data_IF_499061729711
#
_entry.id   IF_499061729711
#
_cell.length_a   1.000
_cell.length_b   1.000
_cell.length_c   1.000
_cell.angle_alpha   90.00
_cell.angle_beta   90.00
_cell.angle_gamma   90.00
#
_symmetry.space_group_name_H-M   'P 1'
#
loop_
_entity.id
_entity.type
_entity.pdbx_description
1 polymer ?
#
# COMPACT_ATOMS: atom_id res chain seq x y z
N UNK A 1 28.11 15.64 -23.39
CA UNK A 1 29.60 16.01 -23.26
C UNK A 1 30.22 15.09 -22.52
N UNK A 2 31.27 14.29 -22.27
CA UNK A 2 31.91 13.15 -22.16
C UNK A 2 32.92 14.11 -20.73
N UNK A 3 32.37 13.88 -19.47
CA UNK A 3 33.23 14.26 -18.37
C UNK A 3 34.21 13.82 -18.32
N UNK A 4 35.52 14.22 -17.74
CA UNK A 4 36.98 13.50 -17.62
C UNK A 4 37.05 13.15 -16.71
N UNK A 5 36.88 11.94 -16.08
CA UNK A 5 37.29 11.32 -14.85
C UNK A 5 38.68 11.05 -14.19
N UNK A 6 38.54 11.23 -13.10
CA UNK A 6 39.80 10.75 -12.18
C UNK A 6 39.13 9.84 -11.21
N UNK A 7 40.45 8.42 -10.83
CA UNK A 7 39.96 7.68 -10.09
C UNK A 7 41.48 8.07 -8.90
N UNK A 8 40.85 7.77 -8.05
CA UNK A 8 41.39 8.22 -6.54
C UNK A 8 41.59 6.66 -5.96
N UNK A 9 42.87 6.40 -5.39
CA UNK A 9 42.78 5.45 -4.64
C UNK A 9 43.07 5.63 -3.21
N UNK A 10 42.29 5.64 -2.19
CA UNK A 10 42.82 6.28 -0.91
C UNK A 10 42.58 5.18 0.32
N UNK A 11 44.45 5.29 0.80
CA UNK A 11 43.91 4.30 2.17
C UNK A 11 44.25 5.08 3.78
N UNK A 12 43.78 5.36 4.21
CA UNK A 12 43.16 5.77 5.53
C UNK A 12 43.37 5.08 6.69
N UNK A 13 43.10 5.68 7.81
CA UNK A 13 43.29 4.22 9.11
C UNK A 13 42.42 4.98 9.79
N UNK A 14 41.73 3.19 10.01
CA UNK A 14 40.56 2.83 10.30
C UNK A 14 39.30 3.31 11.48
N UNK A 15 39.98 4.26 12.14
CA UNK A 15 39.67 5.18 13.39
C UNK A 15 38.88 6.71 12.61
N UNK A 16 39.63 6.83 11.79
CA UNK A 16 38.93 8.33 11.09
C UNK A 16 37.99 8.31 10.07
N UNK A 17 37.26 6.70 9.66
CA UNK A 17 36.86 6.50 8.63
C UNK A 17 35.06 7.03 8.77
N UNK A 18 34.49 6.77 9.52
CA UNK A 18 33.32 7.75 9.75
C UNK A 18 33.34 8.90 9.66
N UNK A 19 34.28 10.08 10.15
CA UNK A 19 34.20 11.26 9.76
C UNK A 19 34.86 11.36 8.27
N UNK A 20 35.49 10.57 7.69
CA UNK A 20 35.83 10.83 6.58
C UNK A 20 34.51 10.93 5.34
N UNK A 21 34.26 9.47 5.29
CA UNK A 21 33.28 9.21 4.46
C UNK A 21 32.65 10.45 5.02
N UNK A 22 32.09 10.72 6.10
CA UNK A 22 31.01 12.08 6.15
C UNK A 22 31.22 13.54 5.74
N UNK A 23 32.78 13.57 5.68
CA UNK A 23 33.24 14.98 5.18
C UNK A 23 33.01 14.61 3.43
N UNK A 24 33.49 13.63 2.73
CA UNK A 24 33.48 12.95 1.65
C UNK A 24 31.84 13.07 1.23
N UNK A 25 30.88 13.00 2.01
CA UNK A 25 29.32 13.14 1.73
C UNK A 25 28.77 14.20 1.33
N UNK A 26 29.02 15.10 2.61
CA UNK A 26 29.11 17.00 2.65
C UNK A 26 30.16 17.52 1.11
N UNK A 27 31.31 17.11 0.87
CA UNK A 27 31.96 17.85 -0.37
C UNK A 27 30.83 17.04 -1.86
N UNK A 28 30.13 16.04 -1.65
CA UNK A 28 29.55 15.89 -2.59
C UNK A 28 30.32 15.24 -4.48
N UNK A 29 31.61 15.61 -4.39
CA UNK A 29 32.03 15.26 -5.57
C UNK A 29 33.03 13.82 -5.49
N UNK A 30 33.11 12.60 -5.15
CA UNK A 30 33.63 11.86 -5.48
C UNK A 30 32.54 10.37 -5.19
N UNK A 31 32.27 9.47 -6.02
CA UNK A 31 31.60 8.74 -5.75
C UNK A 31 32.57 7.39 -5.63
N UNK A 32 32.46 6.92 -4.46
CA UNK A 32 33.06 5.59 -3.96
C UNK A 32 32.55 4.33 -5.01
N UNK A 33 33.90 3.69 -5.43
CA UNK A 33 33.33 2.46 -5.70
C UNK A 33 33.12 1.69 -4.93
N UNK A 34 31.52 0.65 -4.96
CA UNK A 34 30.77 -0.13 -4.30
C UNK A 34 30.41 -1.82 -4.43
N UNK A 35 31.24 -2.09 -5.82
CA UNK A 35 31.81 -3.07 -6.64
C UNK A 35 31.85 -4.15 -5.12
N UNK A 36 30.55 -5.62 -5.49
CA UNK A 36 30.67 -6.67 -4.92
C UNK A 36 29.81 -6.33 -3.39
N UNK A 37 29.08 -5.01 -3.56
CA UNK A 37 28.23 -4.77 -2.39
C UNK A 37 26.86 -6.07 -2.54
N UNK A 38 26.71 -7.27 -1.28
CA UNK A 38 25.56 -8.11 -1.14
C UNK A 38 24.76 -7.15 -0.23
N UNK A 39 23.25 -6.76 -0.61
CA UNK A 39 22.78 -6.55 0.26
C UNK A 39 22.52 -7.52 1.48
N UNK A 40 22.29 -7.07 2.59
CA UNK A 40 21.82 -7.96 3.75
C UNK A 40 20.27 -7.91 4.49
N UNK A 41 19.83 -8.41 4.75
CA UNK A 41 18.31 -8.31 4.91
C UNK A 41 17.90 -7.24 5.65
N UNK A 42 18.95 -6.19 6.41
CA UNK A 42 18.23 -4.59 6.40
C UNK A 42 18.68 -3.76 5.45
N UNK A 43 19.63 -3.81 4.69
CA UNK A 43 20.11 -3.46 3.93
C UNK A 43 18.85 -2.90 2.45
N UNK A 44 17.92 -4.76 2.41
CA UNK A 44 16.79 -4.87 1.74
C UNK A 44 15.73 -4.23 2.01
N UNK A 45 15.28 -4.28 4.00
CA UNK A 45 14.03 -3.80 4.13
C UNK A 45 14.77 -1.70 3.49
N UNK A 46 15.74 -1.42 4.00
CA UNK A 46 15.84 -0.02 3.45
C UNK A 46 15.52 0.17 2.10
N UNK A 47 16.41 -0.40 0.97
CA UNK A 47 15.68 -0.44 -0.30
C UNK A 47 14.15 -0.79 -0.81
N UNK A 48 13.44 -1.74 0.22
CA UNK A 48 12.05 -1.64 -0.04
C UNK A 48 11.29 -0.33 0.49
N UNK A 49 12.07 -0.16 1.91
CA UNK A 49 11.03 1.37 2.06
C UNK A 49 11.64 2.59 1.19
N UNK A 50 12.79 2.90 0.60
CA UNK A 50 13.07 3.91 -0.76
C UNK A 50 11.96 3.67 -1.76
N UNK A 51 11.96 2.54 -2.54
CA UNK A 51 11.08 2.03 -3.16
C UNK A 51 9.80 2.61 -2.97
N UNK A 52 9.19 2.07 -1.75
CA UNK A 52 7.65 2.64 -0.91
C UNK A 52 7.41 3.96 -1.26
N UNK A 53 8.11 4.87 -0.52
CA UNK A 53 8.50 6.10 -0.92
C UNK A 53 8.53 6.64 -2.01
N UNK A 54 9.31 6.08 -3.19
CA UNK A 54 8.80 6.37 -4.71
C UNK A 54 7.93 6.02 -4.95
N UNK A 55 6.97 5.53 -5.16
CA UNK A 55 5.90 4.71 -5.29
C UNK A 55 4.44 5.63 -4.51
N UNK A 56 4.69 6.05 -3.36
CA UNK A 56 4.12 6.94 -2.63
C UNK A 56 3.77 8.50 -3.55
N UNK A 57 5.20 9.09 -3.83
CA UNK A 57 5.69 11.02 -4.54
C UNK A 57 5.01 10.27 -5.89
N UNK A 58 4.83 9.11 -6.37
CA UNK A 58 4.30 9.19 -8.05
C UNK A 58 3.14 9.02 -7.96
N UNK A 59 2.30 8.84 -6.94
CA UNK A 59 1.07 8.16 -6.59
C UNK A 59 0.24 9.49 -5.95
N UNK A 60 0.91 10.88 -5.41
CA UNK A 60 0.63 11.75 -4.92
C UNK A 60 1.12 12.96 -5.91
N UNK A 61 1.76 12.74 -6.53
CA UNK A 61 1.95 13.81 -8.11
C UNK A 61 0.56 13.24 -8.85
N UNK A 62 0.45 12.39 -8.96
CA UNK A 62 -1.02 12.03 -9.76
C UNK A 62 -2.14 12.92 -9.28
N UNK A 63 -2.30 12.23 -7.84
CA UNK A 63 -3.77 12.72 -7.02
C UNK A 63 -3.71 14.38 -7.20
N UNK A 64 -2.47 14.98 -7.20
CA UNK A 64 -2.75 16.22 -7.12
C UNK A 64 -3.26 17.10 -8.80
N UNK A 65 -3.08 16.04 -9.56
CA UNK A 65 -4.17 16.59 -10.57
C UNK A 65 -5.36 16.27 -10.84
N UNK A 66 -6.04 15.41 -9.67
CA UNK A 66 -7.00 14.76 -9.67
C UNK A 66 -7.91 15.93 -9.70
N UNK A 67 -9.65 15.60 -9.39
CA UNK A 67 -10.98 16.57 -9.43
C UNK A 67 -10.87 16.86 -7.37
N UNK A 68 -10.51 16.06 -6.94
CA UNK A 68 -10.31 15.33 -5.70
C UNK A 68 -9.28 16.56 -4.55
N UNK A 69 -8.10 16.85 -5.32
CA UNK A 69 -7.19 17.60 -4.89
C UNK A 69 -7.68 18.68 -4.32
N UNK A 70 -7.16 19.08 -3.50
CA UNK A 70 -7.18 20.59 -2.26
C UNK A 70 -6.12 21.22 -2.29
N UNK A 71 -6.07 22.79 -3.52
CA UNK A 71 -4.80 23.08 -3.39
C UNK A 71 -4.62 24.37 -2.22
N UNK A 72 -5.91 24.04 -1.54
CA UNK A 72 -5.02 24.95 0.00
C UNK A 72 -4.97 24.08 1.06
N UNK A 73 -5.26 22.72 0.95
CA UNK A 73 -4.17 22.23 1.60
C UNK A 73 -3.26 22.42 2.55
N UNK A 74 -2.97 21.92 3.87
CA UNK A 74 -2.24 22.78 4.72
C UNK A 74 -0.80 21.07 4.51
N UNK A 75 0.13 21.77 4.35
CA UNK A 75 1.89 20.52 4.41
C UNK A 75 1.66 20.36 6.00
N UNK A 76 2.13 18.76 5.72
CA UNK A 76 2.55 18.13 6.85
C UNK A 76 3.88 19.07 7.65
N UNK A 77 4.26 18.39 8.79
CA UNK A 77 5.19 19.44 9.69
C UNK A 77 6.86 18.52 8.75
N UNK A 78 7.16 17.35 8.57
CA UNK A 78 8.06 16.89 7.85
C UNK A 78 7.67 15.53 6.79
N UNK A 79 8.39 14.89 6.67
CA UNK A 79 8.28 13.73 4.94
C UNK A 79 8.25 12.76 5.87
N UNK A 80 8.37 12.39 6.86
CA UNK A 80 7.85 10.97 7.80
C UNK A 80 6.60 11.06 8.14
N UNK A 81 6.10 12.17 9.15
CA UNK A 81 4.77 12.33 9.02
C UNK A 81 3.78 12.60 7.66
N UNK A 82 3.91 13.18 6.80
CA UNK A 82 3.98 12.93 5.61
C UNK A 82 3.46 11.63 5.11
N UNK A 83 4.27 10.84 4.85
CA UNK A 83 4.62 9.81 4.58
C UNK A 83 3.69 8.28 4.85
N UNK A 84 3.61 8.36 6.75
CA UNK A 84 2.76 8.00 7.44
C UNK A 84 1.31 8.06 7.39
N UNK A 85 1.04 9.26 7.18
CA UNK A 85 0.01 9.57 7.15
C UNK A 85 -0.90 9.15 5.67
N UNK A 86 0.01 9.23 5.00
CA UNK A 86 -0.40 8.54 3.20
C UNK A 86 -0.57 7.19 3.41
N UNK A 87 0.30 6.63 3.93
CA UNK A 87 -0.09 4.91 4.32
C UNK A 87 -1.11 4.66 5.00
N UNK A 88 -1.41 4.90 6.43
CA UNK A 88 -2.69 4.68 7.04
C UNK A 88 -3.43 5.58 6.03
N UNK A 89 -4.04 6.11 4.77
CA UNK A 89 -4.98 6.50 4.44
C UNK A 89 -4.97 5.72 3.05
N UNK A 90 -4.23 5.46 2.78
CA UNK A 90 -3.82 4.28 1.41
C UNK A 90 -4.64 2.95 2.01
N UNK A 91 -4.47 2.31 3.05
CA UNK A 91 -4.66 1.37 3.77
C UNK A 91 -6.25 1.16 3.73
N UNK A 92 -6.10 2.31 4.95
CA UNK A 92 -7.75 2.72 4.74
C UNK A 92 -8.44 2.76 3.88
N UNK A 93 -8.72 3.28 2.66
CA UNK A 93 -9.37 3.55 1.21
C UNK A 93 -9.79 1.72 0.89
N UNK A 94 -8.61 1.52 0.40
CA UNK A 94 -8.39 -0.34 0.35
C UNK A 94 -9.19 -0.76 0.97
N UNK A 95 -9.14 -0.65 2.71
CA UNK A 95 -10.36 -1.56 3.46
C UNK A 95 -11.73 -1.20 3.27
N UNK A 96 -11.69 0.23 2.87
CA UNK A 96 -13.31 0.81 3.07
C UNK A 96 -13.79 0.17 1.57
N UNK A 97 -12.79 0.54 0.20
CA UNK A 97 -13.61 0.08 -1.19
C UNK A 97 -13.76 -1.65 -0.82
N UNK A 98 -12.94 -2.61 -0.26
CA UNK A 98 -13.50 -3.87 -0.33
C UNK A 98 -14.21 -4.51 0.53
N UNK A 99 -14.67 -3.34 1.83
CA UNK A 99 -15.84 -3.31 2.11
C UNK A 99 -17.46 -3.32 1.72
N UNK A 100 -16.78 -1.95 0.75
CA UNK A 100 -17.93 -1.32 -0.05
C UNK A 100 -18.16 -2.46 -1.37
N UNK A 101 -17.26 -3.15 -1.74
CA UNK A 101 -18.12 -4.07 -2.43
C UNK A 101 -18.13 -5.34 -2.23
N UNK A 102 -17.79 -5.94 -1.04
CA UNK A 102 -18.24 -7.09 0.06
C UNK A 102 -19.86 -7.06 -0.17
N UNK A 103 -20.52 -5.47 0.29
CA UNK A 103 -21.52 -5.03 0.55
C UNK A 103 -22.57 -5.33 -0.54
N UNK A 104 -21.68 -4.38 -1.11
CA UNK A 104 -23.06 -4.22 -2.81
C UNK A 104 -22.80 -5.30 -3.35
N UNK A 105 -22.12 -6.67 -3.42
CA UNK A 105 -22.49 -8.33 -4.01
C UNK A 105 -23.57 -8.24 -3.01
N UNK A 106 -23.50 -8.60 -1.65
CA UNK A 106 -24.44 -9.28 -0.94
C UNK A 106 -26.04 -8.47 -0.69
N UNK A 107 -25.95 -6.98 -1.37
CA UNK A 107 -27.27 -6.12 -1.27
C UNK A 107 -27.64 -6.75 -2.84
N UNK A 108 -27.11 -6.69 -3.65
CA UNK A 108 -27.49 -7.69 -4.98
C UNK A 108 -27.83 -8.58 -4.83
N UNK A 109 -27.27 -9.80 -3.76
CA UNK A 109 -27.73 -11.36 -4.02
C UNK A 109 -29.01 -10.87 -3.25
N UNK A 110 -29.45 -9.80 -2.13
CA UNK A 110 -30.44 -10.06 -1.57
C UNK A 110 -31.93 -9.71 -1.69
N UNK A 111 -31.39 -8.57 -3.15
CA UNK A 111 -32.50 -7.35 -3.80
C UNK A 111 -33.32 -7.89 -3.86
N UNK A 112 -33.82 -9.60 -4.53
CA UNK A 112 -35.32 -9.90 -5.04
C UNK A 112 -35.82 -9.96 -3.82
N UNK A 113 -35.03 -10.20 -2.51
CA UNK A 113 -36.15 -10.29 -1.47
C UNK A 113 -37.18 -8.88 -0.93
N UNK A 114 -36.68 -8.14 -1.41
CA UNK A 114 -37.42 -6.97 -1.54
C UNK A 114 -37.12 -6.21 -0.35
N UNK A 115 -37.99 -5.69 1.04
CA UNK A 115 -37.84 -4.82 2.14
C UNK A 115 -38.17 -5.82 3.31
N UNK A 116 -37.17 -6.16 4.30
CA UNK A 116 -37.64 -7.02 5.25
C UNK A 116 -37.17 -6.26 6.88
N UNK A 117 -37.19 -6.51 7.91
CA UNK A 117 -36.89 -6.38 9.39
C UNK A 117 -36.89 -7.88 10.11
N UNK A 118 -35.60 -7.79 10.73
CA UNK A 118 -35.28 -8.57 11.33
C UNK A 118 -36.08 -9.07 12.65
N UNK A 119 -36.23 -7.61 13.17
CA UNK A 119 -37.35 -7.41 14.60
C UNK A 119 -38.63 -7.82 13.76
N UNK A 120 -39.11 -7.57 12.98
CA UNK A 120 -40.55 -8.20 12.54
C UNK A 120 -40.46 -9.67 12.38
N UNK A 121 -39.42 -10.44 12.06
CA UNK A 121 -39.49 -11.65 11.57
C UNK A 121 -39.25 -12.30 13.04
N UNK A 122 -38.40 -11.85 13.97
CA UNK A 122 -38.25 -12.36 15.04
C UNK A 122 -39.72 -12.18 15.88
N UNK A 123 -40.44 -10.77 15.73
CA UNK A 123 -41.93 -11.29 16.67
C UNK A 123 -42.58 -12.22 16.12
N UNK A 124 -42.61 -12.19 14.67
CA UNK A 124 -43.70 -13.59 14.21
C UNK A 124 -43.18 -14.79 14.78
N UNK A 125 -41.91 -15.24 14.97
CA UNK A 125 -40.96 -16.54 15.69
C UNK A 125 -41.71 -16.49 17.18
N UNK A 126 -41.53 -15.38 17.89
CA UNK A 126 -42.26 -15.45 19.46
C UNK A 126 -43.65 -15.75 19.61
N UNK A 127 -44.38 -15.38 18.49
CA UNK A 127 -46.04 -15.93 17.76
C UNK A 127 -45.93 -17.29 17.44
N UNK A 128 -44.45 -17.83 16.98
CA UNK A 128 -45.14 -19.51 16.65
C UNK A 128 -44.96 -19.18 15.57
N UNK A 129 -44.55 -18.19 14.77
CA UNK A 129 -44.53 -18.31 13.35
C UNK A 129 -43.29 -18.23 13.01
N UNK A 130 -42.82 -18.76 11.76
CA UNK A 130 -41.20 -19.05 10.95
C UNK A 130 -41.69 -19.28 9.87
N UNK A 131 -40.60 -17.70 9.40
CA UNK A 131 -40.31 -17.64 8.23
C UNK A 131 -39.22 -18.46 7.75
N UNK A 132 -39.23 -19.61 6.66
CA UNK A 132 -38.23 -20.03 5.71
C UNK A 132 -38.30 -19.75 4.38
N UNK A 133 -37.38 -18.97 3.68
CA UNK A 133 -36.66 -18.99 2.09
C UNK A 133 -36.22 -19.88 1.47
N UNK A 134 -36.69 -19.53 0.36
CA UNK A 134 -36.35 -21.05 -0.79
C UNK A 134 -35.73 -20.10 -1.91
N UNK A 135 -35.19 -20.88 -2.88
CA UNK A 135 -35.54 -20.45 -4.26
C UNK A 135 -35.70 -21.59 -4.94
N UNK A 136 -36.17 -21.72 -6.29
CA UNK A 136 -35.75 -23.06 -6.89
C UNK A 136 -36.18 -22.27 -8.64
N UNK A 137 -35.96 -23.26 -9.43
CA UNK A 137 -36.22 -23.07 -10.81
C UNK A 137 -37.94 -22.80 -11.02
N UNK A 138 -38.27 -21.52 -12.04
CA UNK A 138 -39.38 -21.31 -12.49
C UNK A 138 -40.41 -22.28 -12.51
N UNK A 139 -40.04 -23.81 -14.14
CA UNK A 139 -40.32 -24.99 -14.36
C UNK A 139 -40.89 -25.38 -12.94
N UNK A 140 -39.73 -25.90 -12.35
CA UNK A 140 -40.53 -26.51 -10.53
C UNK A 140 -41.45 -25.72 -9.59
N UNK A 141 -41.32 -24.41 -9.37
CA UNK A 141 -42.06 -24.03 -8.55
C UNK A 141 -43.30 -23.73 -9.13
N UNK A 142 -44.07 -23.85 -10.79
CA UNK A 142 -45.28 -23.64 -11.04
C UNK A 142 -45.59 -24.97 -11.14
N UNK A 143 -44.85 -26.42 -10.74
CA UNK A 143 -45.22 -27.49 -11.18
C UNK A 143 -45.58 -27.96 -9.64
N UNK A 144 -44.82 -27.45 -8.44
CA UNK A 144 -45.26 -27.80 -7.26
C UNK A 144 -45.83 -26.95 -6.69
N UNK A 145 -46.57 -25.96 -7.17
CA UNK A 145 -46.87 -25.24 -6.32
C UNK A 145 -48.22 -25.45 -5.75
N UNK A 146 -49.34 -25.66 -6.29
CA UNK A 146 -50.56 -27.00 -6.22
C UNK A 146 -50.61 -27.67 -5.20
N UNK A 147 -49.23 -28.94 -5.01
CA UNK A 147 -49.33 -29.99 -4.54
C UNK A 147 -48.65 -28.69 -3.12
N UNK A 148 -47.77 -28.00 -2.95
CA UNK A 148 -46.83 -27.56 -1.95
C UNK A 148 -48.20 -26.71 -1.16
N UNK A 149 -48.95 -25.81 -1.62
CA UNK A 149 -50.05 -24.83 -0.87
C UNK A 149 -51.18 -26.08 -0.62
N UNK A 150 -51.25 -26.92 -0.73
CA UNK A 150 -52.00 -27.98 0.32
C UNK A 150 -51.63 -28.12 1.36
N UNK A 151 -50.71 -28.13 1.68
CA UNK A 151 -49.97 -28.53 2.97
C UNK A 151 -49.12 -27.45 3.57
N UNK A 152 -49.50 -26.40 3.08
CA UNK A 152 -48.16 -25.44 3.31
C UNK A 152 -48.27 -23.95 3.01
N UNK A 153 -48.59 -22.73 3.64
CA UNK A 153 -48.31 -21.80 3.21
C UNK A 153 -47.47 -21.02 2.68
N UNK A 154 -47.21 -20.86 1.41
CA UNK A 154 -45.95 -20.05 0.27
C UNK A 154 -46.53 -18.97 0.14
N UNK A 155 -45.60 -18.28 -0.28
CA UNK A 155 -45.98 -16.56 -1.03
C UNK A 155 -44.64 -16.86 -1.96
N UNK A 156 -44.89 -16.22 -3.34
CA UNK A 156 -43.58 -15.84 -4.09
C UNK A 156 -43.62 -14.04 -3.69
N UNK A 157 -42.22 -14.20 -3.87
CA UNK A 157 -41.60 -13.04 -3.46
C UNK A 157 -41.35 -12.54 -4.79
N UNK A 158 -40.59 -12.41 -5.61
CA UNK A 158 -40.14 -12.20 -6.83
C UNK A 158 -39.65 -13.49 -7.53
N UNK A 159 -39.98 -13.15 -9.37
CA UNK A 159 -39.31 -14.01 -9.92
C UNK A 159 -38.06 -13.23 -10.89
N UNK A 160 -37.17 -14.22 -11.36
CA UNK A 160 -35.86 -13.72 -12.28
C UNK A 160 -36.90 -14.81 -13.62
N UNK A 161 -36.07 -14.71 -14.52
CA UNK A 161 -35.98 -15.70 -15.68
C UNK A 161 -35.50 -17.24 -15.43
N UNK A 162 -34.81 -17.02 -14.38
CA UNK A 162 -34.15 -18.70 -14.06
C UNK A 162 -34.17 -19.18 -12.33
N UNK A 163 -34.56 -18.45 -11.77
CA UNK A 163 -35.27 -18.34 -10.28
C UNK A 163 -36.37 -17.45 -9.78
N UNK A 164 -36.90 -18.80 -9.21
CA UNK A 164 -38.31 -18.07 -8.27
C UNK A 164 -37.55 -17.75 -6.56
N UNK A 165 -38.06 -16.81 -5.98
CA UNK A 165 -37.30 -16.39 -4.98
C UNK A 165 -39.01 -16.72 -3.55
N UNK A 166 -39.32 -17.48 -2.61
CA UNK A 166 -40.67 -17.57 -2.18
C UNK A 166 -39.93 -17.97 -0.90
N UNK A 167 -41.24 -17.51 0.01
CA UNK A 167 -41.04 -17.94 1.30
C UNK A 167 -41.91 -19.08 2.26
N UNK A 168 -41.94 -20.00 2.81
CA UNK A 168 -42.96 -20.94 3.26
C UNK A 168 -43.26 -20.06 4.76
N UNK A 169 -44.11 -20.24 5.02
CA UNK A 169 -44.72 -19.72 5.85
C UNK A 169 -44.97 -21.39 7.29
N UNK A 170 -43.71 -20.95 8.16
CA UNK A 170 -44.42 -22.46 9.21
C UNK A 170 -45.25 -21.98 10.20
N UNK A 171 -45.86 -22.82 10.83
CA UNK A 171 -46.24 -22.93 12.23
C UNK A 171 -46.20 -24.18 13.13
N UNK A 172 -45.08 -23.92 13.82
CA UNK A 172 -44.81 -25.13 14.57
C UNK A 172 -43.71 -25.91 13.88
N UNK A 173 -42.70 -27.02 14.44
CA UNK A 173 -42.03 -27.58 13.84
C UNK A 173 -42.16 -28.33 12.55
N UNK A 174 -43.23 -28.39 12.01
CA UNK A 174 -44.01 -29.30 10.50
C UNK A 174 -42.68 -29.24 10.08
N UNK A 175 -42.21 -30.27 9.43
CA UNK A 175 -41.35 -30.63 8.61
C UNK A 175 -41.77 -29.58 6.51
N UNK A 176 -40.75 -28.75 6.83
CA UNK A 176 -41.22 -28.04 5.24
C UNK A 176 -40.21 -29.06 4.27
N UNK A 177 -40.65 -29.61 3.52
CA UNK A 177 -40.54 -30.34 2.31
C UNK A 177 -41.08 -29.41 0.83
N UNK A 178 -39.97 -29.07 0.38
CA UNK A 178 -39.75 -28.00 -0.88
C UNK A 178 -39.23 -28.62 -1.95
N UNK A 179 -38.77 -29.04 -2.93
CA UNK A 179 -37.55 -28.78 -3.88
C UNK A 179 -36.92 -27.38 -4.07
N UNK A 180 -36.49 -27.12 -3.64
CA UNK A 180 -35.45 -25.96 -3.51
C UNK A 180 -34.37 -25.75 -2.49
N UNK A 181 -33.77 -24.53 -2.91
CA UNK A 181 -32.58 -24.56 -1.80
C UNK A 181 -32.50 -23.25 -1.04
N UNK A 182 -32.82 -24.12 -0.03
CA UNK A 182 -33.26 -22.72 1.81
C UNK A 182 -32.05 -21.66 1.50
N UNK A 183 -32.16 -20.51 1.59
CA UNK A 183 -31.57 -19.26 1.82
C UNK A 183 -31.62 -18.62 3.28
N UNK A 184 -30.66 -18.33 3.84
CA UNK A 184 -30.66 -17.75 4.86
C UNK A 184 -30.59 -15.85 4.72
N UNK A 185 -31.49 -15.29 4.77
CA UNK A 185 -30.76 -13.76 4.86
C UNK A 185 -30.48 -13.15 5.87
N UNK A 186 -29.90 -12.20 5.74
CA UNK A 186 -28.73 -11.07 6.49
C UNK A 186 -29.67 -10.66 7.44
N UNK A 187 -29.27 -10.01 8.44
CA UNK A 187 -30.17 -8.98 9.10
C UNK A 187 -30.92 -7.85 8.84
N UNK A 188 -29.86 -7.41 7.62
CA UNK A 188 -30.34 -6.04 7.10
C UNK A 188 -30.64 -6.54 5.80
N UNK A 189 -31.63 -5.73 4.77
CA UNK A 189 -32.11 -5.59 3.70
C UNK A 189 -31.07 -5.03 3.10
N UNK A 190 -31.75 -5.03 1.62
CA UNK A 190 -31.06 -4.27 0.42
C UNK A 190 -31.03 -2.64 0.67
N UNK A 191 -31.61 -2.28 1.17
CA UNK A 191 -31.57 -0.62 1.15
C UNK A 191 -30.89 -0.64 2.80
N UNK A 192 -30.78 -1.54 3.78
CA UNK A 192 -29.93 -0.83 4.99
C UNK A 192 -28.43 -1.02 4.25
N UNK A 193 -28.52 -2.37 3.68
CA UNK A 193 -26.84 -2.41 2.94
C UNK A 193 -26.39 -1.05 2.26
N UNK A 194 -27.34 -0.49 1.39
CA UNK A 194 -26.90 0.50 0.53
C UNK A 194 -26.74 1.68 1.51
N UNK A 195 -27.22 2.08 2.60
CA UNK A 195 -27.66 3.02 3.45
C UNK A 195 -25.82 2.85 3.84
N UNK A 196 -25.42 2.01 4.77
CA UNK A 196 -24.40 1.61 5.06
C UNK A 196 -23.04 1.74 3.72
N UNK A 197 -23.48 1.36 2.59
CA UNK A 197 -22.07 1.63 1.63
C UNK A 197 -22.51 2.78 1.81
N UNK A 198 -23.38 4.16 1.68
CA UNK A 198 -23.27 5.11 1.50
C UNK A 198 -22.66 6.18 2.30
N UNK A 199 -22.31 5.19 3.37
CA UNK A 199 -21.68 5.73 4.91
C UNK A 199 -20.19 5.58 4.80
N UNK A 200 -19.78 4.70 3.79
CA UNK A 200 -18.24 3.99 3.94
C UNK A 200 -17.77 4.57 2.62
N UNK A 201 -18.86 5.48 1.49
CA UNK A 201 -18.35 5.67 0.61
C UNK A 201 -18.11 7.36 0.98
N UNK A 202 -18.71 8.16 2.10
CA UNK A 202 -18.52 9.66 2.78
C UNK A 202 -17.09 9.50 3.23
N UNK A 203 -16.81 7.91 4.10
CA UNK A 203 -15.46 7.53 4.71
C UNK A 203 -14.46 7.89 4.03
N UNK A 204 -14.90 6.93 2.62
CA UNK A 204 -13.93 7.09 1.72
C UNK A 204 -13.26 8.56 1.08
N UNK A 205 -14.27 9.03 0.94
CA UNK A 205 -14.16 9.85 0.22
C UNK A 205 -13.37 11.31 0.92
N UNK A 206 -13.77 11.27 2.83
CA UNK A 206 -12.81 12.19 3.87
C UNK A 206 -11.32 12.11 3.87
N UNK A 207 -11.01 10.93 3.03
CA UNK A 207 -9.39 10.96 2.97
C UNK A 207 -8.79 11.56 2.17
N UNK A 208 -9.49 12.18 0.77
CA UNK A 208 -8.93 13.01 -0.19
C UNK A 208 -8.37 14.39 0.85
N UNK A 209 -8.72 14.51 2.12
CA UNK A 209 -8.37 16.13 2.95
C UNK A 209 -6.60 15.07 3.32
N UNK A 210 -6.54 13.92 3.63
CA UNK A 210 -5.36 13.64 3.89
C UNK A 210 -4.42 13.06 2.77
N UNK A 211 -4.99 12.48 1.69
CA UNK A 211 -3.83 12.80 0.42
C UNK A 211 -3.58 14.15 0.02
N UNK A 212 -4.72 15.37 -0.14
CA UNK A 212 -4.30 16.45 -0.65
C UNK A 212 -3.14 17.13 0.21
N UNK A 213 -3.57 16.97 1.52
CA UNK A 213 -1.91 17.30 2.59
C UNK A 213 -1.04 16.29 2.23
N UNK A 214 -1.02 15.06 2.21
CA UNK A 214 0.38 14.51 1.68
C UNK A 214 0.83 14.84 0.26
N UNK A 215 -0.23 15.14 -0.67
CA UNK A 215 0.26 15.67 -2.12
C UNK A 215 0.95 17.15 -1.88
N UNK A 216 0.30 17.95 -1.43
CA UNK A 216 1.16 19.44 -0.79
C UNK A 216 2.68 19.15 -0.40
N UNK A 217 2.96 18.26 0.45
CA UNK A 217 3.76 17.92 0.97
C UNK A 217 4.93 17.17 0.47
N UNK A 218 4.52 16.59 -1.08
CA UNK A 218 5.57 15.54 -1.78
C UNK A 218 7.27 15.64 -1.87
N UNK A 219 7.24 17.31 -1.72
CA UNK A 219 8.89 17.50 -1.85
C UNK A 219 9.53 16.79 -0.36
N UNK A 220 8.82 17.22 0.64
CA UNK A 220 9.34 16.43 1.98
C UNK A 220 9.03 14.96 2.18
N UNK A 221 8.44 14.24 1.34
CA UNK A 221 8.72 13.27 1.08
C UNK A 221 9.32 12.89 0.17
N UNK A 222 10.09 13.50 -1.05
CA UNK A 222 10.85 13.45 -1.89
C UNK A 222 12.76 13.01 -0.54
N UNK A 223 12.78 14.72 -0.42
CA UNK A 223 13.76 14.44 0.56
C UNK A 223 14.10 13.55 1.92
N UNK A 224 13.13 13.49 2.58
CA UNK A 224 12.89 12.09 3.28
C UNK A 224 13.72 10.41 2.37
N UNK A 225 13.26 10.48 1.51
CA UNK A 225 13.44 9.36 0.41
C UNK A 225 15.30 9.65 0.32
N UNK A 226 14.91 10.79 -0.09
CA UNK A 226 16.60 11.10 -0.49
C UNK A 226 17.36 10.56 0.98
N UNK A 227 17.17 10.95 2.04
CA UNK A 227 18.18 10.84 2.95
C UNK A 227 18.30 9.58 3.33
N UNK A 228 17.19 8.76 3.07
CA UNK A 228 17.03 7.44 3.70
C UNK A 228 18.37 6.81 2.69
N UNK A 229 18.17 6.68 1.38
CA UNK A 229 18.90 6.84 0.07
C UNK A 229 20.41 6.61 0.05
N UNK A 230 21.04 8.58 0.90
CA UNK A 230 22.18 8.43 1.54
C UNK A 230 22.75 8.01 2.36
N UNK A 231 22.15 7.65 3.40
CA UNK A 231 22.27 6.30 4.47
C UNK A 231 22.68 5.38 3.71
N UNK A 232 22.05 4.60 2.66
CA UNK A 232 22.34 3.63 2.64
C UNK A 232 23.54 3.71 1.96
N UNK A 233 23.85 4.52 0.61
CA UNK A 233 25.18 4.27 0.30
C UNK A 233 26.42 4.39 1.31
N UNK A 234 26.62 5.57 2.28
CA UNK A 234 27.61 5.32 3.89
C UNK A 234 27.31 3.86 3.88
N UNK A 235 26.07 3.09 4.42
CA UNK A 235 26.44 1.71 4.74
C UNK A 235 27.12 0.62 3.88
N UNK A 236 26.70 1.29 2.44
CA UNK A 236 27.58 0.01 1.12
C UNK A 236 28.80 0.53 0.85
N UNK A 237 29.44 2.05 1.36
CA UNK A 237 30.72 2.16 1.55
C UNK A 237 31.31 1.71 2.29
N UNK A 238 30.89 1.52 3.93
CA UNK A 238 31.46 0.94 4.64
C UNK A 238 31.61 -0.45 4.41
N UNK A 239 30.69 -1.37 4.52
CA UNK A 239 30.14 -2.65 4.09
C UNK A 239 31.90 -3.14 2.73
N UNK A 240 31.91 -2.02 1.86
CA UNK A 240 32.69 -2.42 0.69
C UNK A 240 34.21 -1.90 1.25
N UNK A 241 33.90 -1.10 1.91
CA UNK A 241 35.61 -1.04 2.00
C UNK A 241 36.67 -2.04 2.22
N UNK A 242 37.85 -2.49 2.12
CA UNK A 242 38.69 -3.04 2.07
C UNK A 242 39.58 -2.77 2.92
N UNK A 243 39.80 -3.69 4.25
CA UNK A 243 40.76 -3.79 5.28
C UNK A 243 41.86 -4.72 5.67
N UNK A 244 42.60 -3.87 5.50
CA UNK A 244 44.08 -3.77 5.23
C UNK A 244 45.14 -3.69 6.65
N UNK A 245 45.99 -4.55 6.92
CA UNK A 245 46.93 -4.52 8.38
C UNK A 245 45.88 -4.89 9.66
N UNK A 246 45.34 -6.04 9.56
CA UNK A 246 44.64 -6.01 10.85
C UNK A 246 43.35 -5.34 11.07
N UNK A 247 42.96 -4.96 9.88
CA UNK A 247 41.90 -3.80 10.21
C UNK A 247 42.07 -2.58 10.16
N UNK A 248 43.32 -2.46 10.96
CA UNK A 248 43.36 -0.87 10.79
C UNK A 248 43.46 0.24 9.92
N UNK A 249 43.92 -0.32 9.19
CA UNK A 249 43.73 0.32 7.49
C UNK A 249 42.42 0.07 6.65
N UNK A 250 42.33 0.99 6.13
CA UNK A 250 41.12 1.06 5.05
C UNK A 250 41.29 1.60 3.59
N UNK A 251 41.20 0.96 2.51
CA UNK A 251 40.87 0.96 1.28
C UNK A 251 39.86 1.26 0.69
N UNK A 252 39.85 2.83 -0.40
CA UNK A 252 38.76 2.87 -0.47
C UNK A 252 39.13 3.52 -2.15
N UNK A 253 38.00 3.30 -2.92
CA UNK A 253 37.98 3.24 -4.82
C UNK A 253 37.35 4.52 -4.75
N UNK A 254 37.76 5.56 -5.46
CA UNK A 254 36.67 6.42 -5.39
C UNK A 254 37.06 7.59 -7.35
N UNK A 255 35.74 7.87 -7.78
CA UNK A 255 35.72 8.74 -8.74
C UNK A 255 35.06 10.13 -8.81
N UNK A 256 36.19 11.12 -9.51
CA UNK A 256 35.76 12.59 -9.68
C UNK A 256 35.74 13.31 -10.51
N UNK A 257 34.81 13.95 -10.89
CA UNK A 257 35.25 14.88 -12.18
C UNK A 257 36.45 15.89 -12.54
N UNK A 258 37.13 15.94 -13.40
CA UNK A 258 38.45 16.44 -13.69
C UNK A 258 38.75 18.09 -12.98
N UNK A 259 37.64 18.08 -13.44
CA UNK A 259 37.31 19.63 -13.09
C UNK A 259 37.28 20.07 -11.42
N UNK A 260 36.77 19.31 -10.77
CA UNK A 260 36.58 19.19 -9.54
C UNK A 260 37.56 18.57 -8.78
N UNK A 261 38.60 17.74 -9.22
CA UNK A 261 39.72 17.53 -8.51
C UNK A 261 40.49 18.17 -7.38
N UNK A 262 40.56 19.42 -7.81
CA UNK A 262 41.59 20.50 -7.24
C UNK A 262 40.90 20.37 -5.25
N UNK A 263 39.22 20.60 -5.32
CA UNK A 263 38.77 20.58 -4.30
C UNK A 263 38.58 19.63 -3.58
N UNK A 264 38.68 18.19 -4.15
CA UNK A 264 39.02 17.00 -3.85
C UNK A 264 40.16 16.72 -2.68
N UNK A 265 41.25 17.27 -3.66
CA UNK A 265 42.92 17.09 -3.46
C UNK A 265 42.76 18.11 -1.65
N UNK A 266 42.38 18.94 -1.90
CA UNK A 266 42.47 20.04 -0.62
C UNK A 266 41.96 18.92 0.64
N UNK A 267 40.59 18.42 0.67
CA UNK A 267 40.11 17.85 1.38
C UNK A 267 40.88 16.61 2.32
N UNK A 268 41.67 15.75 0.98
CA UNK A 268 42.31 14.60 1.02
C UNK A 268 43.51 15.02 1.92
N UNK A 269 44.11 16.56 1.61
CA UNK A 269 45.56 17.01 2.50
C UNK A 269 45.50 17.10 4.01
N UNK A 270 43.83 17.89 4.26
CA UNK A 270 43.44 17.98 5.37
C UNK A 270 43.57 16.56 6.53
N UNK A 271 43.66 15.35 5.77
CA UNK A 271 44.03 14.22 6.97
C UNK A 271 45.19 13.59 6.79
N UNK A 272 46.36 13.56 7.92
CA UNK A 272 47.38 13.97 8.34
C UNK A 272 48.08 12.34 8.24
N UNK A 273 46.50 11.29 8.31
CA UNK A 273 47.19 10.31 8.15
C UNK A 273 46.04 9.14 7.06
N UNK A 274 46.20 9.55 6.27
CA UNK A 274 45.75 9.63 4.46
C UNK A 274 46.32 9.46 3.72
N UNK A 275 47.12 8.84 2.88
CA UNK A 275 47.71 8.46 1.80
C UNK A 275 46.24 8.35 0.52
N UNK A 276 46.70 8.95 -0.46
CA UNK A 276 45.76 9.08 -2.05
C UNK A 276 46.74 8.81 -3.42
N UNK A 277 46.41 8.00 -4.09
CA UNK A 277 46.86 8.60 -5.30
C UNK A 277 46.11 8.90 -6.69
N UNK A 278 46.03 9.17 -7.49
CA UNK A 278 45.39 9.94 -8.25
C UNK A 278 45.54 9.42 -9.79
N UNK A 279 45.01 9.07 -10.96
CA UNK A 279 44.95 8.53 -12.43
C UNK A 279 44.04 9.12 -13.28
N UNK A 280 44.27 9.49 -14.44
CA UNK A 280 43.19 9.41 -15.24
C UNK A 280 42.35 7.99 -15.67
N UNK A 281 41.14 8.53 -15.53
CA UNK A 281 40.43 7.24 -16.11
C UNK A 281 40.67 6.68 -17.52
N UNK A 282 40.62 5.43 -17.39
CA UNK A 282 40.98 4.51 -18.83
C UNK A 282 39.82 4.20 -19.38
N UNK A 283 40.04 3.40 -20.71
CA UNK A 283 38.66 3.11 -21.17
C UNK A 283 38.53 1.71 -20.45
N UNK A 284 39.40 0.80 -19.91
CA UNK A 284 39.62 -0.50 -19.01
C UNK A 284 38.60 -0.58 -17.84
N UNK A 285 38.61 0.65 -16.71
CA UNK A 285 38.24 1.22 -15.95
C UNK A 285 36.31 0.98 -15.89
N UNK A 286 36.05 0.03 -15.31
CA UNK A 286 34.48 0.03 -14.68
C UNK A 286 34.05 0.89 -13.81
N UNK A 287 33.33 2.09 -14.66
CA UNK A 287 32.87 2.74 -13.51
C UNK A 287 31.11 2.66 -12.84
#
# INVERSE_FOLDING_TARGET
MISKMIRYDIVLYAGEQERFINELRELGLVDITTSGWEPSENDRSVLLSIEAHNKAVEYLKDFSKSSEYDANAQLFANGEEAYEAYVAAREERTRLQQEMARLQKLADDIAPWGRYSEEDITKLAERGVTLRYFTTQPSTFDKMLDEWSETMTISEIARTQSTVYFVVVATDSSAVVVDGQEVRLPSKDSEALKAEIAELAQANKALDATFSRAAASVELIEDSAATIKEQLQGLKVDATAQREADGELIVLEGWAEADTAEKVDKMLEEYPNLVFMKRDATIDDEA
#
